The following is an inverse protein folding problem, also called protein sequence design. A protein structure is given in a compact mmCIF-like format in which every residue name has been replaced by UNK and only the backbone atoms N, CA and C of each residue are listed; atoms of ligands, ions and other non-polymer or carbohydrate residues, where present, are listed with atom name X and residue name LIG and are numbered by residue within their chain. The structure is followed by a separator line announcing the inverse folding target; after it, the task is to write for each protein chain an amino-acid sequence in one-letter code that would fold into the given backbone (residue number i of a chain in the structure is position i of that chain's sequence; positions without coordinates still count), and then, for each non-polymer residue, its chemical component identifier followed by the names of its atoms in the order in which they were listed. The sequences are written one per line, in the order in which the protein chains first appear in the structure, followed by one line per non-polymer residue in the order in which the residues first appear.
data_IF_858683263900
#
_entry.id   IF_858683263900
#
_cell.length_a   1.000
_cell.length_b   1.000
_cell.length_c   1.000
_cell.angle_alpha   90.00
_cell.angle_beta   90.00
_cell.angle_gamma   90.00
#
_symmetry.space_group_name_H-M   'P 1'
#
loop_
_entity.id
_entity.type
_entity.pdbx_description
1 polymer ?
#
# COMPACT_ATOMS: atom_id res chain seq x y z
N UNK A 1 7.31 9.69 2.16
CA UNK A 1 6.40 9.44 1.99
C UNK A 1 5.65 9.38 0.21
N UNK A 2 5.41 8.23 -0.16
CA UNK A 2 5.24 8.54 -1.81
C UNK A 2 3.38 7.97 -1.44
N UNK A 3 3.01 9.11 -2.43
CA UNK A 3 1.53 9.15 -2.79
C UNK A 3 1.32 8.60 -4.12
N UNK A 4 1.08 7.50 -4.40
CA UNK A 4 0.24 7.22 -5.74
C UNK A 4 -0.87 7.48 -6.07
N UNK A 5 -1.32 7.97 -7.05
CA UNK A 5 -2.43 8.81 -7.62
C UNK A 5 -2.44 8.40 -8.94
N UNK A 6 -3.86 8.61 -9.07
CA UNK A 6 -4.49 8.33 -10.90
C UNK A 6 -5.43 9.04 -11.53
N UNK A 7 -7.05 8.97 -11.85
CA UNK A 7 -7.53 10.20 -12.20
C UNK A 7 -8.14 10.83 -10.35
N UNK A 8 -8.21 12.23 -11.23
CA UNK A 8 -8.49 13.47 -10.16
C UNK A 8 -7.60 13.23 -8.90
N UNK A 9 -6.40 13.02 -9.47
CA UNK A 9 -4.83 13.36 -8.58
C UNK A 9 -5.09 14.91 -8.89
N UNK A 10 -5.46 15.98 -9.34
CA UNK A 10 -5.57 17.27 -9.25
C UNK A 10 -6.07 18.01 -8.08
N UNK A 11 -6.89 17.40 -7.74
CA UNK A 11 -7.79 17.63 -6.49
C UNK A 11 -7.28 17.05 -5.18
N UNK A 12 -6.50 15.84 -5.54
CA UNK A 12 -6.15 15.72 -4.03
C UNK A 12 -4.28 16.43 -3.99
N UNK A 13 -3.58 16.81 -4.87
CA UNK A 13 -2.90 18.02 -4.74
C UNK A 13 -3.20 19.07 -4.09
N UNK A 14 -4.36 19.67 -4.07
CA UNK A 14 -4.78 20.64 -4.31
C UNK A 14 -5.07 21.02 -2.90
N UNK A 15 -5.44 20.02 -2.30
CA UNK A 15 -5.99 19.74 -0.84
C UNK A 15 -5.33 18.91 -0.18
N UNK A 16 -4.19 18.15 0.25
CA UNK A 16 -2.95 18.23 0.86
C UNK A 16 -1.75 18.85 -0.28
N UNK A 17 -1.65 19.74 1.15
CA UNK A 17 -0.27 20.68 0.90
C UNK A 17 0.88 20.59 1.41
N UNK A 18 0.88 19.36 2.30
CA UNK A 18 2.04 18.97 3.46
C UNK A 18 3.12 18.63 2.37
N UNK A 19 4.58 18.91 3.01
CA UNK A 19 5.82 19.33 1.66
C UNK A 19 6.60 17.91 2.05
N UNK A 20 5.95 17.20 3.02
CA UNK A 20 7.01 15.75 3.46
C UNK A 20 6.14 14.81 1.78
N UNK A 21 5.15 15.18 1.11
CA UNK A 21 4.56 14.12 0.30
C UNK A 21 5.72 14.06 -1.13
N UNK A 22 5.93 12.66 -1.49
CA UNK A 22 6.17 12.98 -3.32
C UNK A 22 5.43 12.26 -3.91
N UNK A 23 4.90 13.63 -4.91
CA UNK A 23 3.74 12.44 -5.65
C UNK A 23 4.00 11.45 -7.05
N UNK A 24 3.71 10.15 -7.19
CA UNK A 24 4.03 9.54 -8.01
C UNK A 24 2.33 9.51 -9.10
N UNK A 25 2.83 9.57 -10.70
CA UNK A 25 1.30 9.14 -11.36
C UNK A 25 1.53 8.24 -11.49
N UNK A 26 0.46 7.54 -11.73
CA UNK A 26 -0.09 6.05 -12.52
C UNK A 26 -0.82 6.92 -13.35
N UNK A 27 -0.32 6.46 -14.55
CA UNK A 27 -1.26 7.16 -15.58
C UNK A 27 -2.27 6.19 -16.15
N UNK A 28 -1.77 4.96 -16.20
CA UNK A 28 -2.62 3.80 -16.36
C UNK A 28 -2.88 3.00 -15.47
N UNK A 29 -4.75 2.60 -15.04
CA UNK A 29 -4.70 2.13 -14.05
C UNK A 29 -4.85 0.48 -14.15
N UNK A 30 -3.95 0.05 -14.27
CA UNK A 30 -3.32 -1.48 -13.92
C UNK A 30 -3.43 -2.39 -13.11
N UNK A 31 -4.08 -1.91 -11.79
CA UNK A 31 -3.96 -2.55 -10.18
C UNK A 31 -3.11 -2.27 -9.36
N UNK A 32 -2.91 -2.78 -8.40
CA UNK A 32 -2.01 -2.33 -6.97
C UNK A 32 -0.62 -2.49 -7.39
N UNK A 33 -0.23 -3.98 -7.88
CA UNK A 33 1.36 -4.03 -8.03
C UNK A 33 1.79 -2.74 -8.93
N UNK A 34 0.91 -2.71 -10.19
CA UNK A 34 1.19 -1.53 -10.81
C UNK A 34 1.80 -0.61 -10.02
N UNK A 35 0.36 0.20 -8.70
CA UNK A 35 0.77 1.12 -8.54
C UNK A 35 1.78 1.34 -7.62
N UNK A 36 2.27 0.39 -7.06
CA UNK A 36 3.38 -0.08 -6.63
C UNK A 36 5.11 -0.33 -7.19
N UNK A 37 4.89 -0.32 -8.87
CA UNK A 37 6.35 -0.32 -9.73
C UNK A 37 6.03 1.33 -9.76
N UNK A 38 5.47 2.03 -9.98
CA UNK A 38 5.15 3.34 -10.03
C UNK A 38 6.31 4.38 -9.20
N UNK A 39 6.34 3.72 -7.64
CA UNK A 39 6.96 4.18 -7.00
C UNK A 39 8.20 3.29 -6.53
N UNK A 40 8.24 2.65 -6.89
CA UNK A 40 9.66 1.63 -6.44
C UNK A 40 10.99 2.33 -6.99
N UNK A 41 10.91 2.86 -8.20
CA UNK A 41 12.65 3.68 -8.24
C UNK A 41 12.39 5.02 -6.94
N UNK A 42 11.58 5.59 -6.31
CA UNK A 42 12.00 5.80 -4.61
C UNK A 42 12.50 5.56 -3.97
N UNK A 43 12.72 3.83 -3.64
CA UNK A 43 12.30 3.16 -2.55
C UNK A 43 13.90 2.69 -2.35
N UNK A 44 14.57 3.25 -1.49
CA UNK A 44 16.09 2.44 -1.00
C UNK A 44 16.14 1.08 -0.37
N UNK A 45 17.30 0.24 -1.52
CA UNK A 45 16.86 -1.34 -1.24
C UNK A 45 16.89 -1.52 -0.07
N UNK A 46 17.65 -1.02 0.98
CA UNK A 46 17.99 -1.15 2.76
C UNK A 46 16.92 -1.09 3.04
N UNK A 47 15.33 -0.36 3.01
CA UNK A 47 14.02 -0.13 3.85
C UNK A 47 13.22 -0.88 4.03
N UNK A 48 12.66 -1.15 4.67
CA UNK A 48 11.22 -2.20 4.38
C UNK A 48 10.23 -1.09 4.29
N UNK A 49 9.27 -1.35 3.05
CA UNK A 49 8.07 -0.26 2.15
C UNK A 49 6.65 -0.78 2.58
N UNK A 50 6.14 0.30 3.65
CA UNK A 50 5.04 -0.01 4.05
C UNK A 50 3.77 0.11 2.85
N UNK A 51 3.18 -0.35 2.43
CA UNK A 51 2.11 -0.04 1.18
C UNK A 51 0.64 0.03 2.00
N UNK A 52 -0.15 0.82 2.38
CA UNK A 52 -1.52 1.59 2.80
C UNK A 52 -2.29 1.81 1.51
N UNK A 53 -3.66 1.60 1.78
CA UNK A 53 -4.64 1.83 0.73
C UNK A 53 -5.63 3.42 1.39
N UNK A 54 -5.51 3.96 0.47
CA UNK A 54 -6.50 5.07 0.61
C UNK A 54 -7.72 5.37 1.23
N UNK A 55 -8.43 4.10 0.42
CA UNK A 55 -9.98 4.02 0.84
C UNK A 55 -10.23 2.98 2.09
N UNK A 56 -8.88 2.58 2.99
CA UNK A 56 -9.06 2.08 4.07
C UNK A 56 -8.19 3.02 5.70
N UNK A 57 -8.79 4.33 5.48
CA UNK A 57 -8.19 5.42 6.59
C UNK A 57 -8.39 4.89 8.44
N UNK A 58 -9.31 4.07 8.09
CA UNK A 58 -9.32 3.58 10.06
C UNK A 58 -8.11 2.51 10.19
N UNK A 59 -7.34 1.95 9.76
CA UNK A 59 -5.96 0.82 10.19
C UNK A 59 -5.21 1.88 11.82
N UNK A 60 -5.20 1.22 12.65
CA UNK A 60 -4.63 2.03 13.64
C UNK A 60 -3.30 1.48 13.16
N UNK A 61 -2.52 2.57 14.01
CA UNK A 61 -0.59 2.63 14.06
C UNK A 61 -0.47 1.25 15.03
N UNK A 62 -1.36 0.83 16.03
CA UNK A 62 -1.09 -0.71 16.93
C UNK A 62 -1.00 -1.49 16.09
N UNK A 63 -1.97 -1.73 14.70
CA UNK A 63 -2.16 -2.63 14.03
C UNK A 63 -0.98 -2.88 13.17
N UNK A 64 0.07 -1.50 12.36
CA UNK A 64 0.73 -1.23 11.73
C UNK A 64 2.03 -1.66 12.45
N UNK A 65 2.09 -1.22 13.37
CA UNK A 65 3.66 -1.73 14.26
C UNK A 65 3.41 -3.25 14.45
N UNK A 66 2.51 -4.18 14.63
CA UNK A 66 2.25 -5.72 14.95
C UNK A 66 2.49 -6.26 13.34
N UNK A 67 2.09 -5.93 12.40
CA UNK A 67 2.51 -6.28 10.99
C UNK A 67 4.09 -5.89 10.73
N UNK A 68 4.40 -4.54 10.67
CA UNK A 68 5.72 -4.89 10.64
C UNK A 68 6.81 -5.70 11.67
N UNK A 69 6.37 -6.03 12.63
CA UNK A 69 7.07 -6.62 13.46
C UNK A 69 7.04 -8.36 13.50
N UNK A 70 5.86 -8.50 13.05
CA UNK A 70 5.91 -9.96 12.33
C UNK A 70 6.06 -10.30 10.93
N UNK A 71 6.40 -9.49 10.17
CA UNK A 71 7.04 -9.59 8.56
C UNK A 71 8.50 -9.96 9.01
N UNK A 72 8.88 -10.87 8.50
CA UNK A 72 10.68 -11.77 8.61
C UNK A 72 11.15 -10.89 8.06
N UNK A 73 12.37 -10.87 8.64
CA UNK A 73 13.63 -10.64 7.83
C UNK A 73 13.92 -10.79 5.99
N UNK A 74 14.18 -10.20 5.39
CA UNK A 74 13.58 -10.16 3.83
C UNK A 74 12.81 -10.74 3.52
N UNK A 75 11.44 -11.13 4.20
CA UNK A 75 10.24 -11.90 3.96
C UNK A 75 9.05 -10.13 3.57
N UNK A 76 8.03 -10.83 3.41
CA UNK A 76 6.61 -9.94 3.09
C UNK A 76 5.84 -9.73 4.47
N UNK A 77 5.10 -8.94 5.02
CA UNK A 77 4.17 -9.13 6.02
C UNK A 77 3.04 -8.61 5.41
N UNK A 78 1.79 -9.33 5.53
CA UNK A 78 0.40 -9.22 4.70
C UNK A 78 -0.40 -9.38 5.72
N UNK A 79 -1.39 -7.76 6.17
CA UNK A 79 -2.48 -7.87 6.87
C UNK A 79 -3.57 -8.27 6.13
N UNK A 80 -4.56 -9.89 6.86
CA UNK A 80 -5.88 -10.03 6.15
C UNK A 80 -7.03 -10.02 6.80
N UNK A 81 -7.97 -10.09 6.48
CA UNK A 81 -9.36 -10.23 6.53
C UNK A 81 -9.89 -11.45 6.55
N UNK A 82 -11.03 -12.02 7.31
CA UNK A 82 -11.53 -12.85 7.23
C UNK A 82 -13.06 -12.33 6.91
N UNK A 83 -13.54 -12.46 5.61
CA UNK A 83 -14.80 -12.12 5.20
C UNK A 83 -16.12 -12.79 4.61
N UNK A 84 -17.21 -12.83 5.39
CA UNK A 84 -18.21 -13.88 4.87
C UNK A 84 -18.42 -13.93 3.54
N UNK A 85 -18.68 -12.98 2.86
CA UNK A 85 -18.76 -12.73 1.18
C UNK A 85 -17.30 -11.93 0.09
N UNK A 86 -16.51 -12.69 -0.02
CA UNK A 86 -14.93 -12.04 0.04
C UNK A 86 -15.08 -11.68 -1.70
N UNK A 87 -16.05 -11.65 -2.55
CA UNK A 87 -16.05 -11.20 -3.53
C UNK A 87 -15.04 -9.98 -3.62
N UNK A 88 -14.42 -10.33 -5.02
CA UNK A 88 -13.66 -8.59 -5.58
C UNK A 88 -12.82 -8.52 -4.87
N UNK A 89 -12.10 -9.50 -3.66
CA UNK A 89 -11.05 -9.52 -2.72
C UNK A 89 -9.57 -10.68 -3.15
N UNK A 90 -8.65 -10.14 -2.97
CA UNK A 90 -7.61 -11.71 -3.34
C UNK A 90 -8.04 -12.50 -2.20
N UNK A 91 -7.08 -13.88 -2.47
CA UNK A 91 -7.70 -14.78 -1.91
C UNK A 91 -6.31 -15.78 -1.44
N UNK A 92 -6.43 -15.72 -0.03
CA UNK A 92 -4.65 -16.68 0.57
C UNK A 92 -4.96 -17.98 -0.03
N UNK A 93 -3.71 -18.48 -0.55
CA UNK A 93 -3.77 -19.76 -0.84
C UNK A 93 -2.61 -20.63 -0.43
N UNK A 94 -2.64 -21.42 -0.06
CA UNK A 94 -1.62 -22.31 0.93
C UNK A 94 -1.12 -23.34 0.24
N UNK A 95 -0.09 -23.61 0.43
CA UNK A 95 0.65 -24.96 -0.31
C UNK A 95 1.13 -25.76 1.52
N UNK A 96 1.12 -26.80 1.67
CA UNK A 96 1.83 -27.67 2.82
C UNK A 96 1.67 -26.66 3.79
N UNK A 97 0.71 -26.55 4.06
CA UNK A 97 0.21 -25.70 5.31
C UNK A 97 -0.05 -24.04 5.58
#
# INVERSE_FOLDING_TARGET
VHLVYGHGGDLLKSTLTEGALNWVLQAEQLGTGHAMQQAAPHFADDEDVLMLYGDVPLISVDTLTRLLAAKPQGGIGLLTVKLDVPSGYGRIVREQG
#
